data_IF_623213057094
#
_entry.id   IF_623213057094
#
_cell.length_a   1.000
_cell.length_b   1.000
_cell.length_c   1.000
_cell.angle_alpha   90.00
_cell.angle_beta   90.00
_cell.angle_gamma   90.00
#
_symmetry.space_group_name_H-M   'P 1'
#
loop_
_entity.id
_entity.type
_entity.pdbx_description
1 polymer ?
#
# COMPACT_ATOMS: atom_id res chain seq x y z
N UNK A 1 18.99 5.03 -3.46
CA UNK A 1 19.29 3.89 -4.89
C UNK A 1 20.20 4.19 -5.69
N UNK A 2 19.47 5.01 -6.74
CA UNK A 2 19.91 5.35 -8.20
C UNK A 2 21.37 6.54 -7.60
N UNK A 3 21.09 7.41 -7.36
CA UNK A 3 21.98 7.85 -6.70
C UNK A 3 23.07 7.12 -5.66
N UNK A 4 22.84 7.08 -5.33
CA UNK A 4 23.53 5.94 -3.98
C UNK A 4 24.58 4.67 -4.90
N UNK A 5 23.98 4.23 -5.87
CA UNK A 5 24.77 3.42 -6.81
C UNK A 5 25.72 4.65 -7.78
N UNK A 6 25.52 5.80 -7.69
CA UNK A 6 26.45 6.87 -8.68
C UNK A 6 27.66 7.05 -8.10
N UNK A 7 27.42 7.20 -6.28
CA UNK A 7 28.12 7.66 -5.20
C UNK A 7 29.36 6.46 -4.76
N UNK A 8 28.31 5.14 -5.72
CA UNK A 8 29.44 4.00 -4.94
C UNK A 8 30.34 3.76 -5.92
N UNK A 9 30.51 4.26 -7.50
CA UNK A 9 31.12 3.87 -8.44
C UNK A 9 31.86 5.66 -8.75
N UNK A 10 31.70 6.81 -8.28
CA UNK A 10 32.12 7.56 -7.35
C UNK A 10 32.07 8.23 -6.02
N UNK A 11 33.28 7.72 -5.50
CA UNK A 11 33.05 8.42 -3.81
C UNK A 11 32.94 9.31 -3.91
N UNK A 12 33.72 10.65 -4.93
CA UNK A 12 33.88 11.84 -4.91
C UNK A 12 32.06 12.65 -5.00
N UNK A 13 31.25 11.63 -5.41
CA UNK A 13 29.85 12.43 -5.67
C UNK A 13 29.21 11.99 -4.64
N UNK A 14 28.60 12.89 -4.07
CA UNK A 14 27.91 13.60 -3.26
C UNK A 14 26.60 14.14 -3.30
N UNK A 15 25.27 13.07 -3.30
CA UNK A 15 24.31 13.38 -4.04
C UNK A 15 23.53 14.62 -3.14
N UNK A 16 23.09 15.65 -3.90
CA UNK A 16 22.76 17.48 -3.07
C UNK A 16 21.25 17.29 -3.33
N UNK A 17 20.40 17.81 -2.23
CA UNK A 17 18.84 17.89 -2.43
C UNK A 17 18.43 17.98 -3.48
N UNK A 18 18.70 19.07 -4.72
CA UNK A 18 18.10 19.39 -5.93
C UNK A 18 18.48 18.32 -6.93
N UNK A 19 19.61 17.55 -6.68
CA UNK A 19 19.27 16.33 -7.85
C UNK A 19 18.68 15.55 -6.99
N UNK A 20 18.29 14.99 -5.95
CA UNK A 20 17.18 14.17 -5.64
C UNK A 20 15.65 14.53 -5.90
N UNK A 21 15.74 15.79 -6.03
CA UNK A 21 14.48 16.18 -6.11
C UNK A 21 14.38 15.92 -7.34
N UNK A 22 15.24 16.84 -8.12
CA UNK A 22 14.90 16.55 -9.78
C UNK A 22 15.06 15.44 -10.01
N UNK A 23 15.61 14.10 -10.05
CA UNK A 23 15.27 12.74 -10.42
C UNK A 23 13.81 12.43 -9.97
N UNK A 24 13.87 12.47 -8.67
CA UNK A 24 12.90 12.16 -8.22
C UNK A 24 11.21 12.72 -8.72
N UNK A 25 11.40 13.82 -9.53
CA UNK A 25 10.27 14.56 -10.22
C UNK A 25 10.26 14.08 -11.44
N UNK A 26 11.87 14.02 -12.12
CA UNK A 26 11.74 12.87 -13.53
C UNK A 26 10.81 11.89 -13.35
N UNK A 27 11.33 11.12 -12.63
CA UNK A 27 10.59 9.74 -12.46
C UNK A 27 8.86 9.94 -12.23
N UNK A 28 8.55 10.42 -11.35
CA UNK A 28 7.04 11.17 -11.39
C UNK A 28 6.71 11.72 -12.40
N UNK A 29 7.66 12.12 -13.03
CA UNK A 29 6.72 12.64 -14.64
C UNK A 29 6.60 11.35 -15.19
N UNK A 30 7.75 10.72 -15.51
CA UNK A 30 7.75 9.11 -16.55
C UNK A 30 6.50 8.57 -16.05
N UNK A 31 6.30 8.01 -14.61
CA UNK A 31 5.43 7.05 -14.06
C UNK A 31 3.79 7.74 -14.37
N UNK A 32 3.87 9.25 -14.45
CA UNK A 32 2.35 9.92 -15.07
C UNK A 32 2.66 9.88 -16.43
N UNK A 33 3.14 10.01 -17.21
CA UNK A 33 3.44 9.54 -18.70
C UNK A 33 3.12 8.29 -19.03
N UNK A 34 3.62 6.96 -18.33
CA UNK A 34 3.32 5.02 -18.23
C UNK A 34 1.97 5.19 -17.86
N UNK A 35 1.38 5.88 -17.01
CA UNK A 35 -0.12 5.94 -16.11
C UNK A 35 -0.97 6.61 -16.94
N UNK A 36 -0.80 6.89 -17.88
CA UNK A 36 -1.50 7.75 -18.21
C UNK A 36 -2.10 7.13 -20.05
N UNK A 37 -0.96 6.08 -19.92
CA UNK A 37 -1.47 4.98 -21.49
C UNK A 37 -2.79 4.08 -21.43
N UNK A 38 -3.15 3.60 -22.71
CA UNK A 38 -4.53 2.94 -22.49
C UNK A 38 -4.26 1.95 -22.01
N UNK A 39 -5.49 1.81 -21.29
CA UNK A 39 -5.82 0.41 -20.52
C UNK A 39 -4.85 -0.97 -20.75
N UNK A 40 -5.04 -1.50 -21.57
CA UNK A 40 -4.47 -2.47 -22.08
C UNK A 40 -3.02 -2.52 -22.25
N UNK A 41 -1.98 -0.98 -22.21
CA UNK A 41 -0.61 -1.37 -22.66
C UNK A 41 -0.73 -1.56 -20.68
N UNK A 42 -1.22 -0.52 -20.03
CA UNK A 42 -1.33 -0.38 -18.21
C UNK A 42 -0.72 -1.89 -17.77
N UNK A 43 -1.74 -2.69 -17.67
CA UNK A 43 -2.33 -3.93 -17.53
C UNK A 43 -1.08 -5.03 -18.19
N UNK A 44 -0.45 -4.69 -19.16
CA UNK A 44 0.66 -5.90 -19.14
C UNK A 44 2.15 -5.17 -18.82
N UNK A 45 2.15 -3.80 -18.67
CA UNK A 45 3.57 -3.04 -18.17
C UNK A 45 3.28 -3.69 -16.43
N UNK A 46 2.03 -3.26 -15.76
CA UNK A 46 1.67 -3.88 -14.53
C UNK A 46 2.17 -5.37 -14.10
N UNK A 47 1.53 -6.31 -14.99
CA UNK A 47 2.24 -7.98 -14.79
C UNK A 47 3.37 -7.96 -15.24
N UNK A 48 4.28 -7.29 -16.32
CA UNK A 48 5.75 -7.85 -16.73
C UNK A 48 6.37 -7.18 -15.14
N UNK A 49 6.24 -5.95 -15.12
CA UNK A 49 6.58 -5.05 -13.79
C UNK A 49 6.22 -6.42 -12.41
N UNK A 50 5.26 -6.73 -11.97
CA UNK A 50 4.92 -7.36 -10.99
C UNK A 50 5.82 -8.89 -10.92
N UNK A 51 5.99 -9.31 -12.78
CA UNK A 51 6.56 -10.46 -12.43
C UNK A 51 7.93 -10.37 -12.52
N UNK A 52 9.33 -9.55 -13.16
CA UNK A 52 10.08 -9.26 -12.62
C UNK A 52 10.15 -9.05 -11.25
N UNK A 53 9.75 -7.97 -10.54
CA UNK A 53 9.74 -8.08 -9.23
C UNK A 53 9.67 -9.27 -8.29
N UNK A 54 9.19 -9.69 -8.38
CA UNK A 54 9.05 -11.80 -8.49
C UNK A 54 10.52 -12.35 -8.43
N UNK A 55 10.76 -12.23 -9.69
CA UNK A 55 11.74 -13.06 -10.52
C UNK A 55 13.07 -12.19 -9.36
N UNK A 56 13.08 -10.76 -9.48
CA UNK A 56 13.97 -10.02 -8.55
C UNK A 56 14.24 -10.66 -7.16
N UNK A 57 13.51 -10.16 -5.90
CA UNK A 57 13.27 -10.80 -5.28
C UNK A 57 14.08 -12.12 -5.14
N UNK A 58 13.37 -13.12 -6.05
CA UNK A 58 13.96 -14.57 -5.76
C UNK A 58 16.07 -14.71 -6.10
N UNK A 59 15.92 -13.71 -6.60
CA UNK A 59 17.41 -13.79 -7.42
C UNK A 59 18.09 -13.41 -6.17
N UNK A 60 18.08 -11.72 -5.71
CA UNK A 60 18.52 -11.49 -4.25
C UNK A 60 18.71 -12.33 -3.50
N UNK A 61 17.82 -13.05 -3.00
CA UNK A 61 17.24 -13.57 -1.85
C UNK A 61 18.78 -15.01 -2.07
N UNK A 62 18.90 -15.40 -3.49
CA UNK A 62 20.09 -16.39 -3.68
C UNK A 62 21.27 -15.68 -3.74
N UNK A 63 21.70 -14.45 -4.29
CA UNK A 63 22.55 -13.69 -4.86
C UNK A 63 23.01 -13.39 -3.57
N UNK A 64 22.62 -12.89 -2.40
CA UNK A 64 23.29 -11.92 -1.04
C UNK A 64 24.29 -13.19 -0.28
N UNK A 65 23.61 -14.49 0.09
CA UNK A 65 24.19 -15.59 0.55
C UNK A 65 25.50 -16.16 -0.41
N UNK A 66 24.94 -16.48 -1.52
CA UNK A 66 26.22 -16.68 -2.35
C UNK A 66 27.26 -16.10 -2.75
N UNK A 67 26.92 -14.53 -2.96
CA UNK A 67 28.00 -13.83 -3.35
C UNK A 67 28.66 -12.84 -1.82
N UNK A 68 28.65 -13.27 -0.72
CA UNK A 68 29.14 -12.59 0.61
C UNK A 68 30.25 -13.09 0.27
N UNK A 69 31.68 -11.69 0.84
CA UNK A 69 32.74 -11.88 0.96
C UNK A 69 33.22 -12.19 2.23
N UNK A 70 32.49 -11.95 3.02
CA UNK A 70 32.64 -12.18 4.85
C UNK A 70 33.42 -13.43 5.01
N UNK A 71 33.79 -14.37 4.50
CA UNK A 71 35.16 -15.16 4.78
C UNK A 71 36.49 -14.11 4.27
N UNK A 72 36.25 -13.64 2.96
CA UNK A 72 37.69 -12.75 2.42
C UNK A 72 37.81 -11.98 3.69
N UNK A 73 37.02 -11.16 4.24
CA UNK A 73 36.90 -10.24 5.30
C UNK A 73 37.77 -10.67 6.75
N UNK A 74 37.91 -12.01 7.06
CA UNK A 74 38.17 -12.65 8.31
C UNK A 74 37.29 -12.69 9.05
N UNK A 75 35.94 -12.73 8.81
CA UNK A 75 34.32 -13.19 9.09
C UNK A 75 33.98 -14.98 9.52
N UNK A 76 33.31 -14.96 10.25
CA UNK A 76 32.40 -16.12 9.77
C UNK A 76 31.45 -15.97 8.51
N UNK A 77 31.17 -16.86 8.00
CA UNK A 77 30.68 -16.84 6.55
C UNK A 77 28.96 -16.13 7.16
N UNK A 78 28.37 -16.52 7.98
CA UNK A 78 27.02 -16.21 8.18
C UNK A 78 27.63 -15.88 9.57
N UNK A 79 26.73 -14.91 10.43
CA UNK A 79 26.53 -14.75 11.49
C UNK A 79 26.09 -16.01 12.42
N UNK A 80 26.83 -16.40 13.71
CA UNK A 80 26.22 -17.20 14.65
C UNK A 80 24.78 -17.30 14.75
N UNK A 81 23.92 -18.49 14.39
CA UNK A 81 22.39 -18.02 15.39
C UNK A 81 21.86 -17.94 16.70
N UNK A 82 23.08 -17.80 17.77
CA UNK A 82 22.87 -17.31 18.64
C UNK A 82 23.00 -16.11 19.04
N UNK A 83 23.38 -15.13 18.22
CA UNK A 83 23.43 -13.88 17.54
C UNK A 83 22.07 -13.17 17.25
N UNK A 84 21.94 -13.81 16.02
CA UNK A 84 20.81 -13.65 15.46
C UNK A 84 19.28 -13.55 15.99
N UNK A 85 19.00 -14.40 16.56
CA UNK A 85 18.15 -15.65 17.12
C UNK A 85 18.29 -15.41 18.50
N UNK A 86 19.20 -14.81 19.61
CA UNK A 86 18.97 -14.29 20.97
C UNK A 86 19.64 -13.01 20.94
N UNK A 87 19.96 -11.98 20.65
CA UNK A 87 19.94 -10.76 21.07
C UNK A 87 18.73 -10.07 20.17
N UNK A 88 18.79 -8.60 20.93
CA UNK A 88 17.84 -7.30 20.78
C UNK A 88 18.70 -6.03 19.98
N UNK A 89 18.82 -5.49 19.06
CA UNK A 89 20.04 -5.07 18.75
C UNK A 89 18.64 -3.31 19.33
N UNK A 90 19.64 -2.42 20.17
CA UNK A 90 19.36 -1.84 21.15
C UNK A 90 18.97 -0.13 20.52
N UNK A 91 18.27 -0.41 19.35
CA UNK A 91 18.07 0.82 18.02
C UNK A 91 17.03 1.61 18.87
N UNK A 92 16.80 1.91 20.18
CA UNK A 92 16.09 3.07 20.67
C UNK A 92 16.20 2.82 22.24
N UNK A 93 16.31 4.53 22.73
CA UNK A 93 15.61 4.12 24.17
C UNK A 93 14.68 3.43 25.36
N UNK A 94 13.87 2.51 24.40
CA UNK A 94 12.36 2.11 25.45
C UNK A 94 13.66 0.81 25.86
N UNK A 95 12.79 -0.48 26.49
CA UNK A 95 12.94 -1.44 26.91
C UNK A 95 12.67 -2.25 25.71
N UNK A 96 13.14 -3.62 25.59
CA UNK A 96 13.29 -3.95 24.23
C UNK A 96 12.37 -4.27 23.31
N UNK A 97 11.19 -5.03 24.65
CA UNK A 97 9.70 -5.23 24.01
C UNK A 97 8.93 -4.45 23.42
N UNK A 98 9.16 -2.76 23.86
CA UNK A 98 8.89 -1.67 23.14
C UNK A 98 9.37 -1.90 21.53
N UNK A 99 10.92 -1.66 21.51
CA UNK A 99 11.89 -1.60 20.58
C UNK A 99 11.29 -2.18 19.66
N UNK A 100 11.01 -3.87 20.02
CA UNK A 100 10.71 -4.85 19.05
C UNK A 100 9.02 -4.53 18.41
N UNK A 101 8.33 -3.88 19.12
CA UNK A 101 7.29 -3.39 18.72
C UNK A 101 7.49 -2.26 17.37
N UNK A 102 8.35 -1.31 18.21
CA UNK A 102 8.38 0.32 16.98
C UNK A 102 9.15 -0.27 15.95
N UNK A 103 9.97 -1.59 15.70
CA UNK A 103 10.51 -2.40 14.06
C UNK A 103 9.00 -2.70 13.41
N UNK A 104 7.74 -2.99 13.90
CA UNK A 104 6.73 -2.80 12.89
C UNK A 104 6.69 -1.88 11.88
N UNK A 105 7.36 -0.98 12.39
CA UNK A 105 7.02 0.19 11.39
C UNK A 105 7.92 0.10 10.08
N UNK A 106 8.91 -0.86 10.21
CA UNK A 106 9.25 -1.57 8.93
C UNK A 106 8.38 -1.97 8.06
N UNK A 107 8.15 -3.11 8.65
CA UNK A 107 6.82 -4.07 8.68
C UNK A 107 5.20 -3.58 7.87
N UNK A 108 5.30 -2.84 8.66
CA UNK A 108 3.62 -1.74 7.93
C UNK A 108 4.15 -0.96 6.72
N UNK A 109 5.21 -0.15 6.51
CA UNK A 109 5.79 0.17 5.63
C UNK A 109 5.91 -0.67 4.47
N UNK A 110 6.66 -1.71 4.72
CA UNK A 110 6.88 -2.64 3.65
C UNK A 110 4.95 -3.40 2.98
N UNK A 111 5.16 -3.60 3.82
CA UNK A 111 3.39 -4.52 3.56
C UNK A 111 2.09 -3.53 3.17
N UNK A 112 2.47 -2.21 3.21
CA UNK A 112 1.62 -1.23 2.58
C UNK A 112 1.58 -1.78 1.06
N UNK A 113 0.15 -1.07 0.64
CA UNK A 113 -0.58 -1.11 -0.87
C UNK A 113 -1.14 -2.99 -1.08
N UNK A 114 -1.11 -3.87 -0.53
CA UNK A 114 -1.68 -4.57 -0.54
C UNK A 114 -3.33 -4.62 -1.02
N UNK A 115 -3.96 -3.60 -0.45
CA UNK A 115 -5.13 -3.12 -1.05
C UNK A 115 -5.48 -2.37 -2.81
N UNK A 116 -4.35 -2.43 -2.72
CA UNK A 116 -4.10 -1.99 -4.55
C UNK A 116 -5.23 -2.44 -5.45
N UNK A 117 -5.67 -3.97 -5.03
CA UNK A 117 -6.52 -4.58 -6.12
C UNK A 117 -8.21 -4.32 -5.62
N UNK A 118 -8.51 -3.86 -4.41
CA UNK A 118 -9.71 -3.18 -4.04
C UNK A 118 -9.74 -1.38 -5.48
N UNK A 119 -8.61 -0.87 -5.26
CA UNK A 119 -9.12 0.63 -5.68
C UNK A 119 -8.81 -0.31 -7.80
N UNK A 120 -8.51 -0.68 -7.67
CA UNK A 120 -8.74 -1.66 -9.12
C UNK A 120 -9.74 -2.64 -9.65
N UNK A 121 -10.60 -2.61 -8.73
CA UNK A 121 -11.83 -3.45 -9.06
C UNK A 121 -12.80 -3.28 -9.93
N UNK A 122 -13.09 -2.40 -10.06
CA UNK A 122 -13.67 -1.53 -11.68
C UNK A 122 -13.31 -1.71 -12.92
N UNK A 123 -11.88 -2.31 -12.45
CA UNK A 123 -11.42 -2.79 -13.74
C UNK A 123 -11.18 -4.06 -14.07
N UNK A 124 -11.37 -5.15 -13.17
CA UNK A 124 -11.09 -6.39 -13.03
C UNK A 124 -12.32 -7.62 -13.40
N UNK A 125 -11.94 -8.32 -13.65
CA UNK A 125 -13.10 -9.40 -14.17
C UNK A 125 -13.71 -10.25 -13.01
N UNK A 126 -14.85 -10.58 -12.48
CA UNK A 126 -15.00 -11.08 -11.30
C UNK A 126 -14.68 -10.46 -9.67
N UNK A 127 -14.50 -9.20 -10.17
CA UNK A 127 -14.01 -8.30 -8.79
C UNK A 127 -14.38 -9.38 -7.41
N UNK A 128 -15.62 -9.75 -7.51
CA UNK A 128 -16.04 -10.00 -6.01
C UNK A 128 -15.23 -11.56 -5.39
N UNK A 129 -14.85 -11.83 -6.15
CA UNK A 129 -13.71 -12.91 -6.35
C UNK A 129 -12.00 -12.66 -6.16
N UNK A 130 -11.67 -11.98 -7.32
CA UNK A 130 -10.14 -11.95 -7.45
C UNK A 130 -10.06 -10.76 -6.80
N UNK A 131 -10.57 -9.42 -6.62
CA UNK A 131 -10.05 -8.64 -5.49
C UNK A 131 -9.66 -8.98 -4.14
N UNK A 132 -10.48 -9.52 -3.50
CA UNK A 132 -10.40 -10.14 -2.02
C UNK A 132 -9.20 -11.47 -1.91
N UNK A 133 -8.78 -11.96 -3.48
CA UNK A 133 -8.06 -13.43 -3.75
C UNK A 133 -6.50 -12.57 -3.82
N UNK A 134 -6.65 -12.11 -4.11
CA UNK A 134 -5.22 -10.82 -4.54
C UNK A 134 -4.46 -10.11 -3.67
N UNK A 135 -5.49 -9.19 -2.52
CA UNK A 135 -5.09 -8.89 -1.19
C UNK A 135 -4.61 -9.89 -0.66
N UNK A 136 -5.39 -11.10 -0.38
CA UNK A 136 -4.95 -12.26 0.77
C UNK A 136 -3.28 -12.96 0.33
N UNK A 137 -3.35 -13.00 -1.51
CA UNK A 137 -2.15 -13.32 -1.60
C UNK A 137 -0.98 -12.59 -1.96
N UNK A 138 -1.15 -11.12 -2.39
CA UNK A 138 -0.18 -10.17 -2.52
C UNK A 138 0.64 -10.22 -0.73
N UNK A 139 -0.52 -9.95 0.51
CA UNK A 139 -0.33 -10.36 1.80
C UNK A 139 1.03 -11.53 2.44
N UNK A 140 0.75 -12.36 1.90
CA UNK A 140 1.14 -13.75 2.33
C UNK A 140 1.95 -14.03 1.36
N UNK A 141 2.85 -13.46 0.58
CA UNK A 141 3.66 -13.88 -0.20
C UNK A 141 4.99 -13.04 0.09
N UNK A 142 4.13 -11.28 0.05
CA UNK A 142 5.50 -10.63 0.56
C UNK A 142 5.63 -10.94 1.53
N UNK A 143 4.83 -11.49 2.89
CA UNK A 143 5.10 -11.66 4.38
C UNK A 143 6.40 -12.61 3.94
N UNK A 144 6.19 -13.91 3.33
CA UNK A 144 7.23 -15.16 3.60
C UNK A 144 8.03 -14.83 3.06
N UNK A 145 8.17 -13.92 1.36
CA UNK A 145 9.32 -13.64 0.86
C UNK A 145 10.38 -12.32 1.42
N UNK A 146 9.59 -11.63 2.34
CA UNK A 146 10.04 -10.56 3.14
C UNK A 146 11.11 -11.51 4.47
N UNK A 147 10.17 -11.68 4.59
CA UNK A 147 10.82 -13.01 5.81
C UNK A 147 12.36 -13.75 5.57
N UNK A 148 12.25 -14.10 4.31
CA UNK A 148 13.16 -15.00 3.79
C UNK A 148 14.76 -13.88 3.39
N UNK A 149 14.04 -12.55 2.97
CA UNK A 149 14.95 -11.65 2.86
C UNK A 149 15.68 -11.34 3.97
N UNK A 150 14.89 -10.84 5.07
CA UNK A 150 15.32 -10.75 7.03
C UNK A 150 16.48 -11.28 7.11
N UNK A 151 15.56 -12.91 6.90
CA UNK A 151 16.68 -13.82 7.89
C UNK A 151 18.12 -13.51 7.43
N UNK A 152 18.27 -13.72 5.34
CA UNK A 152 19.40 -13.43 5.18
C UNK A 152 20.33 -12.32 5.99
N UNK A 153 19.31 -11.21 5.86
CA UNK A 153 20.00 -9.70 6.30
C UNK A 153 20.82 -10.05 7.61
N UNK A 154 20.38 -10.80 8.12
CA UNK A 154 20.21 -10.64 9.74
C UNK A 154 21.66 -11.83 9.87
N UNK A 155 21.92 -12.80 8.89
CA UNK A 155 22.85 -13.62 8.66
C UNK A 155 23.87 -12.90 8.16
N UNK A 156 24.17 -12.31 7.46
CA UNK A 156 24.74 -11.94 6.35
C UNK A 156 25.44 -10.19 7.18
N UNK A 157 24.56 -9.21 7.82
CA UNK A 157 25.11 -7.77 8.26
C UNK A 157 26.08 -8.13 9.11
N UNK A 158 27.33 -7.05 8.78
CA UNK A 158 28.14 -7.18 9.71
C UNK A 158 28.53 -6.45 10.51
N UNK A 159 27.72 -5.07 10.92
CA UNK A 159 27.65 -3.79 11.45
C UNK A 159 26.75 -2.95 11.54
N UNK A 160 25.22 -3.04 12.21
CA UNK A 160 24.05 -2.12 11.86
C UNK A 160 24.37 -0.65 11.91
N UNK A 161 24.91 -0.34 13.04
CA UNK A 161 25.21 1.19 13.16
C UNK A 161 26.50 1.72 12.31
N UNK A 162 26.92 1.12 11.39
CA UNK A 162 27.49 1.42 10.00
C UNK A 162 26.50 1.50 8.82
N UNK A 163 25.60 0.73 8.56
CA UNK A 163 24.78 0.67 7.74
C UNK A 163 23.92 1.83 7.91
N UNK A 164 23.42 2.16 9.25
CA UNK A 164 22.40 3.59 9.59
C UNK A 164 23.05 4.70 9.27
N UNK A 165 24.46 4.90 9.46
CA UNK A 165 25.41 5.91 9.58
C UNK A 165 26.23 6.78 9.09
N UNK A 166 25.58 5.62 7.24
CA UNK A 166 26.52 5.47 6.01
C UNK A 166 26.36 6.18 5.29
N UNK A 167 27.57 7.36 5.04
CA UNK A 167 26.78 8.60 3.90
C UNK A 167 26.29 8.58 2.78
N UNK A 168 26.32 7.04 2.08
CA UNK A 168 25.25 6.81 0.86
C UNK A 168 23.94 6.95 1.23
N UNK A 169 23.50 7.54 2.87
CA UNK A 169 22.50 7.88 2.80
C UNK A 169 21.18 6.69 2.40
N UNK A 170 21.62 5.66 2.34
CA UNK A 170 21.15 4.07 1.74
C UNK A 170 21.06 3.17 2.46
N UNK A 171 20.23 2.78 2.92
CA UNK A 171 21.02 1.61 3.99
C UNK A 171 21.53 0.30 3.49
N UNK A 172 19.93 0.05 2.49
CA UNK A 172 20.41 -1.28 1.94
C UNK A 172 21.63 -1.70 0.90
N UNK A 173 21.98 -0.45 0.33
CA UNK A 173 23.60 0.13 -0.64
C UNK A 173 24.32 -0.08 0.51
N UNK A 174 24.07 0.50 1.53
CA UNK A 174 25.48 0.69 2.42
C UNK A 174 25.74 -1.17 3.13
N UNK A 175 24.78 -2.10 3.24
CA UNK A 175 24.53 -3.15 3.86
C UNK A 175 24.84 -3.95 2.95
N UNK A 176 24.96 -3.83 1.61
CA UNK A 176 25.09 -4.57 0.68
C UNK A 176 27.13 -4.13 0.36
N UNK A 177 27.52 -3.27 0.39
CA UNK A 177 29.01 -2.51 0.28
C UNK A 177 30.05 -3.82 1.83
N UNK A 178 28.98 -3.89 2.87
CA UNK A 178 29.69 -4.36 3.98
C UNK A 178 30.11 -6.05 3.49
N UNK A 179 28.86 -7.01 2.93
CA UNK A 179 29.07 -7.97 2.87
C UNK A 179 29.29 -8.71 1.38
N UNK A 180 29.48 -7.80 0.63
CA UNK A 180 30.15 -8.30 -0.40
C UNK A 180 30.78 -7.64 -1.96
N UNK A 181 31.51 -7.75 -2.55
CA UNK A 181 31.68 -6.93 -3.41
C UNK A 181 31.20 -5.95 -4.21
N UNK A 182 31.98 -4.19 -4.58
CA UNK A 182 31.20 -3.93 -5.25
C UNK A 182 30.36 -4.32 -6.08
N UNK A 183 30.97 -4.79 -7.43
CA UNK A 183 29.72 -5.73 -9.05
C UNK A 183 29.05 -5.93 -7.98
N UNK A 184 28.91 -6.74 -7.04
CA UNK A 184 27.77 -7.84 -7.20
C UNK A 184 26.48 -6.78 -5.94
N UNK A 185 27.02 -6.08 -5.61
CA UNK A 185 25.96 -4.44 -5.19
C UNK A 185 25.71 -4.09 -6.50
N UNK A 186 26.18 -3.52 -6.89
CA UNK A 186 25.76 -2.94 -8.09
C UNK A 186 24.77 -3.12 -9.10
N UNK A 187 25.18 -4.66 -9.22
CA UNK A 187 24.15 -5.42 -9.67
C UNK A 187 22.83 -5.89 -8.87
N UNK A 188 22.97 -6.40 -7.63
CA UNK A 188 21.69 -6.21 -7.08
C UNK A 188 20.71 -4.73 -6.70
N UNK A 189 21.64 -3.64 -6.78
CA UNK A 189 21.19 -2.34 -6.98
C UNK A 189 20.54 -2.25 -7.94
N UNK A 190 20.80 -2.92 -9.53
CA UNK A 190 20.27 -2.10 -10.24
C UNK A 190 18.86 -2.91 -10.55
N UNK A 191 18.70 -4.55 -10.14
CA UNK A 191 17.42 -4.72 -10.19
C UNK A 191 16.63 -4.22 -9.05
N UNK A 192 17.02 -3.93 -7.74
CA UNK A 192 16.17 -3.36 -7.44
C UNK A 192 15.25 -1.64 -7.57
N UNK A 193 16.59 -1.07 -8.58
CA UNK A 193 15.96 0.22 -9.04
C UNK A 193 14.70 -0.24 -10.27
N UNK A 194 15.47 -1.26 -10.49
CA UNK A 194 13.94 -1.41 -11.68
C UNK A 194 12.93 -2.08 -11.26
N UNK A 195 12.92 -2.77 -10.44
CA UNK A 195 11.43 -2.86 -9.54
C UNK A 195 10.62 -1.91 -8.84
N UNK A 196 11.61 -0.80 -7.99
CA UNK A 196 11.57 -0.29 -7.43
C UNK A 196 10.31 1.03 -8.25
N UNK A 197 11.06 1.42 -9.71
CA UNK A 197 10.44 1.95 -11.07
C UNK A 197 9.43 1.20 -11.11
N UNK A 198 9.04 -0.02 -11.23
CA UNK A 198 8.13 -0.94 -11.87
C UNK A 198 6.89 -0.47 -10.90
N UNK A 199 7.25 -0.49 -9.06
CA UNK A 199 6.63 -0.53 -8.06
C UNK A 199 5.76 1.12 -8.05
N UNK A 200 6.32 2.36 -8.23
CA UNK A 200 6.35 3.31 -8.27
C UNK A 200 5.05 3.50 -9.25
N UNK A 201 5.05 3.20 -10.16
CA UNK A 201 4.29 3.01 -11.75
C UNK A 201 2.91 2.49 -10.89
N UNK A 202 2.71 1.10 -10.63
CA UNK A 202 1.45 0.86 -9.92
C UNK A 202 1.08 1.91 -8.88
N UNK A 203 1.96 2.24 -8.16
CA UNK A 203 1.16 3.54 -6.87
C UNK A 203 0.49 4.47 -7.88
N UNK A 204 1.20 4.91 -8.87
CA UNK A 204 0.49 6.35 -8.99
C UNK A 204 -1.18 5.85 -10.31
N UNK A 205 -1.03 4.55 -10.47
CA UNK A 205 -1.81 4.04 -11.01
C UNK A 205 -3.06 4.07 -9.74
N UNK A 206 -2.92 3.38 -9.12
CA UNK A 206 -3.86 3.44 -7.89
C UNK A 206 -4.52 4.85 -6.69
N UNK A 207 -3.49 5.41 -6.44
CA UNK A 207 -3.70 6.67 -6.33
C UNK A 207 -4.53 7.47 -7.49
N UNK A 208 -4.06 7.52 -8.58
CA UNK A 208 -5.34 7.76 -9.80
C UNK A 208 -6.41 7.57 -9.78
N UNK A 209 -7.12 6.05 -9.65
CA UNK A 209 -8.34 6.06 -9.41
C UNK A 209 -8.78 5.94 -8.10
N UNK A 210 -8.24 5.74 -6.84
CA UNK A 210 -8.89 6.56 -5.83
C UNK A 210 -9.12 8.18 -5.76
N UNK A 211 -8.48 8.94 -6.41
CA UNK A 211 -8.50 10.28 -6.87
C UNK A 211 -9.89 10.36 -7.93
N UNK A 212 -9.93 9.19 -8.98
CA UNK A 212 -11.39 10.08 -10.11
C UNK A 212 -12.68 9.03 -9.09
N UNK A 213 -12.47 8.12 -7.99
CA UNK A 213 -13.32 7.75 -7.40
C UNK A 213 -14.08 8.85 -6.65
N UNK A 214 -12.99 9.25 -5.68
CA UNK A 214 -13.94 10.78 -5.21
C UNK A 214 -13.72 11.53 -5.55
N UNK A 215 -13.15 12.16 -6.87
CA UNK A 215 -14.00 13.38 -7.84
C UNK A 215 -15.51 12.76 -8.25
N UNK A 216 -15.62 11.74 -8.76
CA UNK A 216 -16.88 11.00 -9.07
C UNK A 216 -17.95 11.32 -8.22
N UNK A 217 -18.02 11.35 -6.46
CA UNK A 217 -18.27 11.59 -5.49
C UNK A 217 -18.81 12.76 -5.35
N UNK A 218 -18.01 13.76 -6.30
CA UNK A 218 -17.60 15.52 -5.87
C UNK A 218 -17.31 15.71 -4.53
N UNK A 219 -16.69 15.18 -4.34
CA UNK A 219 -15.49 15.25 -2.96
C UNK A 219 -14.63 16.52 -2.90
N UNK A 220 -14.02 16.67 -4.52
CA UNK A 220 -13.05 17.87 -4.56
C UNK A 220 -13.20 18.58 -4.94
N UNK A 221 -13.00 20.24 -5.08
CA UNK A 221 -12.88 21.57 -5.89
C UNK A 221 -12.46 21.15 -7.10
N UNK A 222 -13.50 21.62 -8.01
CA UNK A 222 -13.12 21.09 -9.29
C UNK A 222 -12.95 19.93 -10.36
N UNK A 223 -14.25 18.84 -9.13
CA UNK A 223 -14.25 17.29 -9.16
C UNK A 223 -14.67 16.91 -10.83
N UNK A 224 -15.79 18.30 -11.41
CA UNK A 224 -15.89 18.01 -12.79
C UNK A 224 -14.69 17.74 -14.11
N UNK A 225 -13.22 18.29 -13.35
CA UNK A 225 -12.21 17.66 -14.24
C UNK A 225 -11.42 16.70 -13.77
N UNK A 226 -11.36 16.25 -12.09
CA UNK A 226 -10.28 15.61 -12.17
C UNK A 226 -11.13 13.83 -12.01
N UNK A 227 -13.05 14.49 -12.57
CA UNK A 227 -13.45 12.78 -12.95
C UNK A 227 -13.54 12.36 -14.54
N UNK A 228 -12.95 13.20 -15.23
CA UNK A 228 -12.76 12.40 -16.65
C UNK A 228 -11.78 11.92 -17.32
N UNK A 229 -12.71 11.26 -17.58
CA UNK A 229 -11.96 9.88 -18.24
C UNK A 229 -12.08 9.83 -19.71
N UNK A 230 -10.56 9.87 -20.05
CA UNK A 230 -10.61 9.94 -21.31
C UNK A 230 -10.99 8.78 -22.24
N UNK A 231 -11.32 9.00 -23.94
CA UNK A 231 -12.42 8.58 -24.44
C UNK A 231 -11.04 7.46 -25.44
N UNK A 232 -9.50 7.73 -25.57
CA UNK A 232 -8.67 7.16 -26.27
C UNK A 232 -7.96 6.18 -25.64
N UNK A 233 -7.60 6.60 -24.34
CA UNK A 233 -7.28 5.78 -23.15
C UNK A 233 -7.53 5.15 -22.35
N UNK A 234 -9.11 5.18 -22.05
CA UNK A 234 -9.99 4.65 -21.53
C UNK A 234 -9.31 4.61 -19.78
N UNK A 235 -8.85 5.96 -19.10
CA UNK A 235 -7.90 6.41 -18.17
C UNK A 235 -8.22 7.99 -17.81
N UNK A 236 -8.64 7.87 -16.43
CA UNK A 236 -8.75 9.39 -15.77
C UNK A 236 -6.98 9.75 -15.69
N UNK A 237 -6.95 10.08 -17.06
CA UNK A 237 -5.42 11.08 -17.15
C UNK A 237 -5.42 12.10 -16.86
N UNK A 238 -6.37 13.01 -16.29
CA UNK A 238 -6.30 14.17 -15.06
C UNK A 238 -6.19 13.75 -14.18
N UNK A 239 -6.42 12.75 -13.37
CA UNK A 239 -6.53 12.33 -11.61
C UNK A 239 -4.98 12.14 -11.66
N UNK A 240 -4.33 11.46 -12.99
CA UNK A 240 -3.32 11.01 -13.01
C UNK A 240 -2.10 12.17 -12.62
N UNK A 241 -1.86 13.30 -13.48
CA UNK A 241 -1.82 14.47 -13.58
C UNK A 241 -1.42 15.19 -12.30
N UNK A 242 -3.10 15.70 -11.43
CA UNK A 242 -2.97 16.09 -10.09
C UNK A 242 -2.35 15.11 -9.64
N UNK A 243 -2.65 13.90 -9.13
CA UNK A 243 -1.51 13.17 -8.10
C UNK A 243 -0.09 13.48 -8.40
N UNK A 244 0.52 13.69 -9.63
CA UNK A 244 1.62 13.96 -10.27
C UNK A 244 2.04 15.42 -9.33
N UNK A 245 1.24 16.56 -10.07
CA UNK A 245 1.54 17.84 -9.27
C UNK A 245 1.78 17.75 -7.31
N UNK A 246 0.06 17.37 -7.25
CA UNK A 246 0.38 17.31 -5.68
C UNK A 246 1.54 16.90 -4.88
N UNK A 247 1.85 15.57 -5.37
CA UNK A 247 3.22 14.18 -5.07
C UNK A 247 4.93 15.59 -5.37
N UNK A 248 4.70 16.01 -6.56
CA UNK A 248 5.80 16.99 -6.72
C UNK A 248 5.83 18.46 -5.81
N UNK A 249 4.50 18.98 -5.29
CA UNK A 249 4.23 19.70 -3.89
C UNK A 249 4.69 19.23 -3.06
N UNK A 250 4.43 18.18 -2.45
CA UNK A 250 4.92 17.56 -1.22
C UNK A 250 6.14 16.89 -1.47
N UNK A 251 6.72 17.04 -2.23
CA UNK A 251 8.31 16.34 -2.55
C UNK A 251 9.35 17.90 -2.38
N UNK A 252 8.58 19.17 -2.46
CA UNK A 252 9.49 20.16 -2.33
C UNK A 252 9.76 20.10 -0.52
N UNK A 253 9.29 19.29 0.39
CA UNK A 253 9.18 19.15 1.78
C UNK A 253 11.12 18.87 1.53
N UNK A 254 11.69 17.97 0.63
CA UNK A 254 12.88 17.57 0.42
C UNK A 254 13.83 19.18 1.45
N UNK A 255 13.87 19.96 0.65
CA UNK A 255 14.14 21.28 1.04
C UNK A 255 14.11 21.94 2.30
N UNK A 256 13.25 21.35 3.16
CA UNK A 256 12.44 21.53 4.33
C UNK A 256 13.58 20.78 5.35
N UNK A 257 14.42 20.19 4.68
CA UNK A 257 15.61 18.80 5.76
C UNK A 257 14.47 17.30 6.29
N UNK A 258 15.73 16.61 6.81
CA UNK A 258 15.18 15.20 7.53
C UNK A 258 14.00 14.92 7.92
N UNK A 259 13.69 16.57 8.86
CA UNK A 259 12.35 16.12 9.69
C UNK A 259 11.02 16.58 8.56
N UNK A 260 11.34 17.25 7.73
CA UNK A 260 10.11 17.31 6.63
C UNK A 260 10.05 16.26 5.69
N UNK A 261 11.14 15.37 5.57
CA UNK A 261 10.99 14.30 4.36
C UNK A 261 10.52 13.28 5.32
N UNK A 262 10.72 13.37 6.73
CA UNK A 262 10.46 12.21 7.81
C UNK A 262 9.19 12.15 7.44
N UNK A 263 8.20 13.09 8.15
CA UNK A 263 6.89 13.43 7.92
C UNK A 263 5.97 12.98 7.11
N UNK A 264 6.50 12.94 5.71
CA UNK A 264 5.83 12.12 4.57
C UNK A 264 5.42 10.76 5.11
N UNK A 265 6.67 9.98 5.03
CA UNK A 265 6.47 8.46 5.34
C UNK A 265 6.01 7.98 6.69
N UNK A 266 5.50 8.93 7.76
CA UNK A 266 4.86 8.81 9.00
C UNK A 266 3.65 9.05 8.74
N UNK A 267 2.95 9.76 7.92
CA UNK A 267 1.54 9.85 7.63
C UNK A 267 1.16 9.06 6.99
N UNK A 268 1.58 8.26 5.58
CA UNK A 268 1.64 7.31 4.84
C UNK A 268 1.19 5.98 6.10
N UNK A 269 2.13 5.50 6.93
CA UNK A 269 1.81 4.50 7.47
C UNK A 269 0.87 4.36 8.48
N UNK A 270 0.44 5.73 9.22
CA UNK A 270 -0.94 5.50 9.84
C UNK A 270 -2.19 5.89 9.39
N UNK A 271 -2.32 6.60 8.35
CA UNK A 271 -3.37 6.95 7.33
C UNK A 271 -4.09 5.44 7.24
N UNK A 272 -2.88 4.81 6.43
CA UNK A 272 -3.60 3.50 5.89
C UNK A 272 -3.95 2.33 7.21
N UNK A 273 -3.69 2.46 8.42
CA UNK A 273 -4.02 2.19 9.01
C UNK A 273 -5.16 2.31 10.13
N UNK A 274 -5.72 3.33 10.02
CA UNK A 274 -6.58 4.24 10.46
C UNK A 274 -8.34 3.91 9.34
N UNK A 275 -7.61 4.28 7.89
CA UNK A 275 -8.41 4.19 7.18
C UNK A 275 -9.33 2.69 6.71
N UNK A 276 -8.68 1.48 6.89
CA UNK A 276 -8.49 0.36 6.91
C UNK A 276 -9.53 -0.48 8.19
N UNK A 277 -9.09 0.35 9.05
CA UNK A 277 -9.31 -0.50 10.41
C UNK A 277 -10.87 0.19 10.47
N UNK A 278 -10.96 1.40 10.49
CA UNK A 278 -12.31 1.93 10.72
C UNK A 278 -13.84 1.16 10.55
N UNK A 279 -14.08 0.45 8.67
CA UNK A 279 -14.68 -0.21 8.04
C UNK A 279 -14.75 -1.36 8.70
N UNK A 280 -13.99 -2.46 9.12
CA UNK A 280 -13.63 -3.87 10.04
C UNK A 280 -13.90 -3.33 11.52
N UNK A 281 -13.92 -2.62 11.95
CA UNK A 281 -14.29 -1.86 13.42
C UNK A 281 -15.38 -1.80 13.36
N UNK A 282 -16.16 -1.76 12.66
CA UNK A 282 -17.59 -0.59 12.29
C UNK A 282 -18.22 -2.50 12.29
N UNK A 283 -18.28 -2.82 10.91
CA UNK A 283 -18.47 -4.49 10.74
C UNK A 283 -18.22 -5.49 11.53
N UNK A 284 -17.29 -5.54 12.45
CA UNK A 284 -16.85 -6.62 13.60
C UNK A 284 -18.15 -6.07 14.87
N UNK A 285 -18.04 -4.68 15.66
CA UNK A 285 -18.62 -4.38 16.38
C UNK A 285 -20.25 -3.69 16.28
N UNK A 286 -20.36 -3.09 15.39
CA UNK A 286 -21.94 -2.55 14.92
C UNK A 286 -22.53 -3.26 14.13
N UNK A 287 -22.33 -4.05 12.95
CA UNK A 287 -23.38 -4.50 11.85
C UNK A 287 -23.26 -5.56 12.65
N UNK A 288 -23.14 -6.47 13.13
CA UNK A 288 -23.37 -7.62 13.57
C UNK A 288 -24.30 -8.49 12.29
N UNK A 289 -25.26 -9.13 12.40
CA UNK A 289 -25.71 -9.86 11.60
C UNK A 289 -26.41 -9.56 10.45
N UNK A 290 -26.52 -7.95 10.60
CA UNK A 290 -26.97 -7.16 8.57
C UNK A 290 -25.65 -7.67 7.73
N UNK A 291 -24.64 -7.71 8.21
CA UNK A 291 -23.79 -8.13 7.27
C UNK A 291 -23.86 -9.30 5.95
N UNK A 292 -24.10 -8.90 4.46
CA UNK A 292 -24.30 -10.74 3.94
C UNK A 292 -22.84 -10.80 3.00
N UNK A 293 -22.37 -11.68 3.57
CA UNK A 293 -21.11 -12.15 2.78
C UNK A 293 -21.00 -12.28 1.40
N UNK A 294 -19.78 -11.90 0.86
CA UNK A 294 -19.73 -12.30 -0.57
C UNK A 294 -19.44 -13.49 -1.14
N UNK A 295 -19.13 -14.02 -2.69
CA UNK A 295 -18.83 -14.96 -3.07
C UNK A 295 -17.49 -15.65 -2.33
N UNK A 296 -16.80 -14.68 -1.95
CA UNK A 296 -15.21 -14.85 -1.48
C UNK A 296 -15.28 -14.21 0.31
N UNK A 297 -15.30 -15.55 1.23
CA UNK A 297 -15.60 -14.65 2.72
C UNK A 297 -14.63 -15.82 3.17
N UNK A 298 -14.02 -14.76 4.83
CA UNK A 298 -13.77 -15.66 5.66
C UNK A 298 -14.07 -16.67 6.59
N UNK A 299 -15.90 -16.60 6.29
CA UNK A 299 -16.92 -17.59 7.33
C UNK A 299 -17.01 -17.00 8.67
N UNK A 300 -16.80 -17.86 9.58
CA UNK A 300 -16.45 -17.93 11.06
C UNK A 300 -15.44 -17.17 11.60
N UNK A 301 -14.12 -17.60 10.65
CA UNK A 301 -13.31 -16.28 11.22
C UNK A 301 -13.46 -14.85 11.39
N UNK A 302 -14.15 -14.38 10.18
CA UNK A 302 -14.22 -13.04 9.96
C UNK A 302 -14.25 -12.13 11.47
N UNK A 303 -15.05 -12.26 12.40
CA UNK A 303 -14.95 -12.00 13.45
C UNK A 303 -13.89 -12.04 14.53
N UNK A 304 -13.41 -12.86 14.62
CA UNK A 304 -12.31 -12.94 15.53
C UNK A 304 -10.44 -12.67 14.61
N UNK A 305 -10.67 -12.45 13.48
CA UNK A 305 -9.52 -12.34 12.48
C UNK A 305 -9.70 -10.20 12.71
N UNK A 306 -11.04 -10.23 12.55
CA UNK A 306 -11.46 -8.45 12.46
C UNK A 306 -11.06 -7.90 14.09
N UNK A 307 -11.63 -8.59 14.96
CA UNK A 307 -11.39 -8.25 16.29
C UNK A 307 -9.54 -7.97 16.68
N UNK A 308 -8.92 -9.01 16.10
CA UNK A 308 -7.44 -8.76 16.03
C UNK A 308 -6.71 -7.86 15.65
N UNK A 309 -6.72 -7.75 14.27
CA UNK A 309 -6.53 -6.54 13.46
C UNK A 309 -7.24 -4.88 14.17
N UNK A 310 -8.28 -4.94 14.75
CA UNK A 310 -8.66 -3.62 15.97
C UNK A 310 -7.74 -3.65 16.67
N UNK A 311 -7.39 -4.76 17.41
CA UNK A 311 -6.94 -4.73 18.70
C UNK A 311 -5.15 -4.36 18.28
N UNK A 312 -4.88 -4.65 17.21
CA UNK A 312 -3.42 -4.58 16.89
C UNK A 312 -3.02 -3.38 16.54
N UNK A 313 -4.06 -2.25 15.52
CA UNK A 313 -3.77 -1.62 15.29
C UNK A 313 -4.13 -0.59 16.06
N UNK A 314 -4.78 -0.57 17.30
CA UNK A 314 -5.14 0.39 18.76
C UNK A 314 -3.97 -0.08 19.15
N UNK A 315 -3.01 -0.87 19.21
CA UNK A 315 -1.95 -1.11 19.92
C UNK A 315 -0.69 -0.34 19.32
N UNK A 316 -0.78 0.01 18.16
CA UNK A 316 0.56 0.42 17.35
C UNK A 316 0.21 2.14 16.59
N UNK A 317 -0.86 2.25 16.51
CA UNK A 317 -1.09 3.74 16.75
C UNK A 317 -0.01 4.51 17.64
N UNK A 318 -0.20 4.58 19.18
CA UNK A 318 0.37 5.11 19.97
C UNK A 318 2.03 4.77 19.83
N UNK A 319 2.64 3.37 19.55
CA UNK A 319 3.98 3.11 19.73
C UNK A 319 4.31 3.99 18.09
N UNK A 320 3.44 3.76 17.21
CA UNK A 320 4.46 4.47 16.05
C UNK A 320 4.89 5.79 16.22
N UNK A 321 4.11 6.35 17.42
CA UNK A 321 3.83 7.62 17.60
C UNK A 321 5.39 8.43 18.28
N UNK A 322 5.94 7.20 19.21
CA UNK A 322 7.00 7.37 20.35
C UNK A 322 8.39 7.86 19.12
N UNK A 323 9.09 8.50 20.14
CA UNK A 323 10.39 9.01 19.45
C UNK A 323 11.39 7.97 20.03
N UNK A 324 12.41 7.76 18.98
CA UNK A 324 13.57 6.40 18.96
C UNK A 324 14.20 6.84 20.28
N UNK A 325 14.63 8.37 20.59
CA UNK A 325 14.93 8.50 21.95
C UNK A 325 14.23 9.45 23.07
N UNK A 326 14.58 9.08 24.21
CA UNK A 326 13.20 9.65 25.24
C UNK A 326 14.49 10.54 26.27
N UNK A 327 13.56 11.31 27.34
CA UNK A 327 14.51 11.97 28.62
C UNK A 327 15.18 13.37 28.34
N UNK A 328 16.41 13.47 28.95
CA UNK A 328 16.71 14.79 28.87
C UNK A 328 17.44 14.97 27.01
N UNK A 329 17.77 13.71 26.31
CA UNK A 329 18.32 13.52 25.49
C UNK A 329 17.42 14.37 24.06
N UNK A 330 16.18 14.12 24.34
CA UNK A 330 15.25 13.71 23.32
C UNK A 330 15.18 15.46 22.72
N UNK A 331 15.81 15.56 21.59
CA UNK A 331 15.89 17.08 20.89
C UNK A 331 14.43 17.69 19.94
N UNK A 332 14.01 18.97 19.97
CA UNK A 332 13.16 18.79 18.35
C UNK A 332 13.36 18.39 17.47
N UNK A 333 14.29 17.69 17.07
CA UNK A 333 15.11 17.03 15.71
C UNK A 333 14.85 15.77 15.61
N UNK A 334 14.93 15.43 17.05
CA UNK A 334 14.18 13.95 17.33
C UNK A 334 13.18 13.48 17.65
N UNK A 335 12.53 14.31 17.96
CA UNK A 335 10.67 13.93 18.30
C UNK A 335 10.34 13.16 17.17
N UNK A 336 9.47 12.37 17.14
CA UNK A 336 8.65 11.64 16.24
C UNK A 336 6.75 12.77 16.34
N UNK A 337 7.09 13.72 15.11
CA UNK A 337 5.73 14.83 15.19
C UNK A 337 4.92 13.93 14.43
N UNK A 338 5.09 12.76 13.97
CA UNK A 338 3.99 11.77 13.39
C UNK A 338 2.32 12.27 13.81
N UNK A 339 1.98 12.45 15.19
CA UNK A 339 0.66 12.70 16.01
C UNK A 339 -0.27 14.27 15.52
N UNK A 340 1.17 14.77 15.47
CA UNK A 340 1.17 16.38 14.47
C UNK A 340 0.45 16.62 13.04
N UNK A 341 1.38 15.74 12.77
CA UNK A 341 1.44 15.79 10.94
C UNK A 341 0.07 15.24 10.48
N UNK A 342 0.06 13.78 10.93
CA UNK A 342 -1.28 13.31 10.51
C UNK A 342 -2.91 13.63 12.18
N UNK A 343 -2.75 14.43 12.74
CA UNK A 343 -3.45 14.70 13.52
C UNK A 343 -4.11 15.80 13.07
N UNK A 344 -3.47 17.09 12.52
CA UNK A 344 -3.48 18.31 12.17
C UNK A 344 -4.49 18.50 10.87
N UNK A 345 -4.10 17.55 10.04
CA UNK A 345 -5.04 17.36 9.12
C UNK A 345 -6.26 16.91 9.36
N UNK A 346 -6.09 15.39 10.14
CA UNK A 346 -7.86 15.25 10.24
C UNK A 346 -8.34 15.83 11.25
N UNK A 347 -7.77 16.41 12.00
CA UNK A 347 -8.64 17.85 12.94
C UNK A 347 -9.25 18.65 12.20
N UNK A 348 -8.52 19.28 10.89
CA UNK A 348 -9.08 20.04 10.10
C UNK A 348 -10.32 19.82 8.94
N UNK A 349 -10.05 18.31 8.68
CA UNK A 349 -11.30 17.63 7.57
C UNK A 349 -12.64 17.29 8.82
N UNK A 350 -12.25 17.31 10.03
CA UNK A 350 -13.15 16.94 11.24
C UNK A 350 -14.14 18.08 11.46
N UNK A 351 -13.46 19.61 11.64
CA UNK A 351 -14.06 20.77 11.77
C UNK A 351 -14.71 21.24 10.42
N UNK A 352 -14.11 20.81 9.19
CA UNK A 352 -14.53 21.25 7.87
C UNK A 352 -15.82 20.43 7.30
N UNK A 353 -15.59 19.03 7.85
CA UNK A 353 -17.18 18.09 8.23
C UNK A 353 -18.26 18.83 8.97
N UNK A 354 -18.02 18.93 10.05
CA UNK A 354 -19.03 20.01 10.99
C UNK A 354 -19.36 21.20 10.45
N UNK A 355 -18.96 22.18 9.72
CA UNK A 355 -19.02 23.35 9.67
C UNK A 355 -19.91 23.51 7.89
N UNK A 356 -19.20 22.74 6.80
CA UNK A 356 -19.59 22.86 5.80
C UNK A 356 -20.02 21.12 4.88
N UNK A 357 -19.30 20.15 5.00
CA UNK A 357 -19.24 18.87 3.90
C UNK A 357 -20.37 18.09 4.48
N UNK A 358 -20.98 18.03 5.54
CA UNK A 358 -21.97 17.63 6.18
C UNK A 358 -23.57 17.81 5.14
N UNK A 359 -22.84 18.77 4.79
CA UNK A 359 -24.57 19.53 4.10
C UNK A 359 -24.96 19.41 2.85
N UNK A 360 -23.44 19.16 2.39
CA UNK A 360 -23.55 18.87 0.34
C UNK A 360 -23.29 17.65 -0.04
N UNK A 361 -22.34 16.87 1.20
CA UNK A 361 -22.09 15.17 0.73
C UNK A 361 -23.37 14.66 1.17
N UNK A 362 -22.95 14.27 0.01
CA UNK A 362 -24.19 13.06 -0.27
C UNK A 362 -23.81 11.33 0.27
N UNK A 363 -22.44 11.29 -0.14
CA UNK A 363 -21.88 9.97 0.08
C UNK A 363 -21.77 9.72 -1.12
N UNK A 364 -21.47 8.35 -1.32
CA UNK A 364 -21.06 7.53 -2.88
C UNK A 364 -22.63 7.16 -3.86
N UNK A 365 -22.15 7.83 -4.85
CA UNK A 365 -22.92 7.91 -5.79
C UNK A 365 -23.15 6.08 -6.41
N UNK A 366 -23.88 5.26 -5.96
CA UNK A 366 -24.25 4.48 -6.30
C UNK A 366 -25.14 4.11 -7.61
N UNK A 367 -23.81 4.11 -9.10
CA UNK A 367 -24.29 4.06 -10.09
C UNK A 367 -25.02 2.54 -10.42
N UNK A 368 -24.52 1.24 -9.77
CA UNK A 368 -25.32 0.35 -10.23
C UNK A 368 -25.87 -0.04 -9.36
N UNK A 369 -28.02 -0.20 -9.60
CA UNK A 369 -28.87 -1.33 -8.41
C UNK A 369 -28.08 -2.25 -7.82
N UNK A 370 -27.29 -1.85 -6.72
CA UNK A 370 -27.33 -3.00 -6.19
C UNK A 370 -28.10 -3.99 -5.61
N UNK A 371 -28.16 -5.29 -6.13
CA UNK A 371 -29.39 -6.25 -5.22
C UNK A 371 -28.79 -6.68 -4.27
N UNK A 372 -28.54 -5.34 -3.25
CA UNK A 372 -28.08 -5.47 -2.08
C UNK A 372 -29.82 -5.30 -0.90
N UNK A 373 -30.75 -4.74 -1.61
CA UNK A 373 -31.96 -4.31 -1.37
C UNK A 373 -33.15 -5.62 -2.19
N UNK A 374 -32.44 -6.59 -2.11
CA UNK A 374 -33.41 -8.04 -1.85
C UNK A 374 -33.39 -8.31 -0.64
N UNK A 375 -34.45 -8.31 0.67
CA UNK A 375 -35.29 -9.31 1.16
C UNK A 375 -35.96 -9.26 0.29
N UNK A 376 -36.28 -10.75 0.43
CA UNK A 376 -37.72 -11.71 -0.17
C UNK A 376 -38.38 -10.99 1.00
N UNK A 377 -39.64 -9.97 1.12
CA UNK A 377 -40.43 -9.52 1.81
C UNK A 377 -41.76 -10.41 0.90
N UNK A 378 -42.08 -11.86 1.37
CA UNK A 378 -43.05 -12.38 1.24
C UNK A 378 -43.91 -11.78 0.23
N UNK A 379 -44.29 -12.59 -1.13
CA UNK A 379 -45.39 -12.84 -1.47
C UNK A 379 -46.37 -11.95 -1.07
N UNK A 380 -47.15 -10.83 -1.68
CA UNK A 380 -48.56 -10.53 -1.42
C UNK A 380 -49.22 -10.48 -2.43
N UNK A 381 -50.33 -11.67 -2.88
CA UNK A 381 -51.19 -12.33 -3.53
C UNK A 381 -52.13 -10.81 -3.46
N UNK A 382 -52.18 -10.43 -4.73
CA UNK A 382 -53.71 -9.64 -5.48
C UNK A 382 -54.03 -8.66 -4.59
N UNK A 383 -54.44 -7.37 -5.57
CA UNK A 383 -56.39 -7.11 -6.02
C UNK A 383 -55.74 -6.27 -7.15
N UNK A 384 -56.51 -5.99 -8.35
CA UNK A 384 -56.69 -6.13 -9.47
C UNK A 384 -57.13 -4.97 -9.91
N UNK A 385 -56.57 -4.16 -11.09
CA UNK A 385 -57.47 -3.20 -12.00
C UNK A 385 -57.55 -3.93 -13.18
N UNK A 386 -59.30 -4.10 -13.39
CA UNK A 386 -59.59 -4.43 -14.50
C UNK A 386 -59.61 -2.95 -16.00
N UNK A 387 -59.30 -3.47 -16.82
CA UNK A 387 -59.32 -2.31 -17.78
C UNK A 387 -58.41 -2.83 -18.74
N UNK A 388 -58.57 -3.47 -20.07
CA UNK A 388 -59.79 -3.30 -21.29
C UNK A 388 -58.96 -2.83 -22.73
N UNK A 389 -58.36 -3.68 -23.44
CA UNK A 389 -58.79 -4.17 -24.66
C UNK A 389 -57.74 -4.86 -25.44
N UNK A 390 -58.92 -6.05 -26.00
CA UNK A 390 -58.26 -6.74 -27.19
C UNK A 390 -56.30 -7.49 -28.13
N UNK A 391 -56.74 -7.84 -28.34
CA UNK A 391 -54.92 -8.58 -28.90
C UNK A 391 -54.61 -10.31 -28.84
N UNK A 392 -55.61 -11.04 -29.44
CA UNK A 392 -55.42 -12.38 -29.77
C UNK A 392 -54.21 -12.53 -30.58
N UNK A 393 -53.14 -13.59 -30.32
CA UNK A 393 -52.87 -14.73 -30.90
C UNK A 393 -51.94 -15.79 -30.01
N UNK A 394 -52.48 -17.36 -30.03
CA UNK A 394 -51.76 -18.42 -30.43
C UNK A 394 -50.94 -18.39 -29.33
N UNK A 395 -51.15 -20.26 -28.10
CA UNK A 395 -50.18 -20.49 -27.51
C UNK A 395 -49.05 -21.17 -27.80
N UNK A 396 -48.18 -21.38 -26.91
CA UNK A 396 -47.08 -22.07 -27.45
C UNK A 396 -47.14 -22.92 -25.91
N UNK A 397 -47.24 -23.84 -25.62
CA UNK A 397 -46.58 -25.01 -24.43
C UNK A 397 -44.92 -24.97 -24.30
N UNK A 398 -44.59 -24.60 -23.20
CA UNK A 398 -43.31 -25.40 -22.90
C UNK A 398 -42.76 -25.48 -21.64
N UNK A 399 -43.40 -27.09 -21.65
CA UNK A 399 -43.14 -27.68 -20.34
C UNK A 399 -41.87 -26.91 -19.01
N UNK A 400 -42.14 -26.90 -18.02
CA UNK A 400 -41.12 -26.88 -17.24
C UNK A 400 -40.33 -28.10 -16.43
N UNK A 401 -38.72 -28.43 -16.12
CA UNK A 401 -38.10 -29.30 -15.70
C UNK A 401 -38.42 -29.83 -14.60
N UNK A 402 -38.80 -30.74 -14.12
CA UNK A 402 -39.20 -31.35 -12.76
C UNK A 402 -38.02 -31.71 -11.53
N UNK A 403 -38.22 -31.17 -10.34
CA UNK A 403 -37.51 -31.21 -9.00
C UNK A 403 -36.83 -33.07 -8.94
N UNK A 404 -35.30 -33.08 -9.03
CA UNK A 404 -35.15 -34.48 -8.03
C UNK A 404 -34.54 -34.34 -7.02
N UNK A 405 -34.97 -34.83 -6.29
CA UNK A 405 -34.66 -34.91 -5.25
C UNK A 405 -34.03 -35.96 -4.97
N UNK A 406 -32.41 -36.20 -4.16
CA UNK A 406 -31.72 -37.23 -3.17
C UNK A 406 -31.69 -38.31 -4.12
N UNK A 407 -30.44 -38.68 -3.42
CA UNK A 407 -29.98 -40.40 -2.75
C UNK A 407 -28.11 -39.61 -2.63
#
# INVERSE_FOLDING_TARGET
MILAAASINDPSYVPTDYQTFLLTVFIMILHAILSSMPTRWLAQFNSAGSTFNFIALVVVIIMIPAGTDRTERGLPRFAPSSEVWGTIYEGTSFPAGISVLMSFIGVIWTMSGYDSPFHLAEECSNANIASPRAIVLTSATGGIFGWFLQLVVAYTVVDIDLVLDSELGQPFAAYLMQCMSQKMTLAILALTIIAGFSMGQGCMIAASRVTFAYARDDCFPLSKYWKRVNRHTQTPANAVWFNCAVGILCLLLIFGGELAVGALFSIGAIAAFVAFTIPIFIRVFFVGNRFRPGPWNLGKYSSAIGSVACVFVLLMIPILCFPSITGADLTVADMNWTCVVYGGPMLLVTIWWFVSAHKWFKGPKVNIEHMMLGREEAVVVGQGSVDGKDGDSSLGDVKAPEKITKS
#
